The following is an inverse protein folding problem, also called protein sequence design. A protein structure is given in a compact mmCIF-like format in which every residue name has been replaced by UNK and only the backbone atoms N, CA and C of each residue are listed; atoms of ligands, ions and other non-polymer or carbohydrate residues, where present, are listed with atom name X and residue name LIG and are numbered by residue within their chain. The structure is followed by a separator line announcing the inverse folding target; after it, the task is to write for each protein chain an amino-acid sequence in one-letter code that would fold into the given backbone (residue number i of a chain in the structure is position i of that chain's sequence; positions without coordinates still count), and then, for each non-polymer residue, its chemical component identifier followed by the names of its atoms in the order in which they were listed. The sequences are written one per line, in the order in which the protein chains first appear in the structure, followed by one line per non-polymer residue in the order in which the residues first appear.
data_IF_121507243401
#
_entry.id   IF_121507243401
#
_cell.length_a   1.000
_cell.length_b   1.000
_cell.length_c   1.000
_cell.angle_alpha   90.00
_cell.angle_beta   90.00
_cell.angle_gamma   90.00
#
_symmetry.space_group_name_H-M   'P 1'
#
loop_
_entity.id
_entity.type
_entity.pdbx_description
1 polymer ?
#
# COMPACT_ATOMS: atom_id res chain seq x y z
N UNK A 1 1.70 -12.15 -25.68
CA UNK A 1 1.61 -13.13 -25.19
C UNK A 1 1.92 -12.51 -23.21
N UNK A 2 2.89 -11.56 -22.82
CA UNK A 2 3.03 -11.40 -21.95
C UNK A 2 1.57 -10.17 -21.01
N UNK A 3 0.74 -9.90 -21.78
CA UNK A 3 -0.40 -8.87 -20.97
C UNK A 3 -1.47 -9.59 -20.46
N UNK A 4 -1.73 -11.06 -21.12
CA UNK A 4 -2.46 -11.74 -20.96
C UNK A 4 -2.27 -12.25 -19.59
N UNK A 5 -1.23 -13.08 -19.16
CA UNK A 5 -0.60 -13.61 -17.95
C UNK A 5 -0.96 -12.85 -17.06
N UNK A 6 0.27 -11.28 -17.06
CA UNK A 6 -0.25 -10.17 -16.44
C UNK A 6 -1.87 -10.04 -15.57
N UNK A 7 -2.57 -9.44 -16.35
CA UNK A 7 -4.30 -9.33 -16.28
C UNK A 7 -4.62 -9.98 -15.08
N UNK A 8 -4.27 -11.97 -15.74
CA UNK A 8 -5.21 -13.28 -14.69
C UNK A 8 -4.02 -13.00 -13.38
N UNK A 9 -2.97 -12.66 -13.21
CA UNK A 9 -1.74 -12.83 -12.15
C UNK A 9 -2.83 -11.32 -11.43
N UNK A 10 -3.08 -10.38 -11.96
CA UNK A 10 -3.56 -9.29 -11.29
C UNK A 10 -5.00 -9.38 -10.80
N UNK A 11 -5.44 -10.00 -11.29
CA UNK A 11 -6.99 -10.39 -11.13
C UNK A 11 -7.00 -11.38 -9.51
N UNK A 12 -5.88 -12.60 -9.74
CA UNK A 12 -5.87 -13.20 -8.42
C UNK A 12 -5.93 -12.46 -7.19
N UNK A 13 -4.47 -11.59 -7.37
CA UNK A 13 -4.02 -10.96 -6.68
C UNK A 13 -4.67 -10.19 -6.05
N UNK A 14 -5.75 -9.38 -6.33
CA UNK A 14 -6.74 -8.47 -6.42
C UNK A 14 -7.57 -9.57 -5.36
N UNK A 15 -8.28 -10.32 -5.72
CA UNK A 15 -8.54 -11.74 -5.31
C UNK A 15 -8.14 -12.30 -3.45
N UNK A 16 -7.07 -11.48 -3.47
CA UNK A 16 -6.30 -12.13 -2.24
C UNK A 16 -6.20 -10.86 -1.41
N UNK A 17 -6.75 -9.85 -1.89
CA UNK A 17 -6.28 -8.19 -0.82
C UNK A 17 -7.04 -8.34 0.38
N UNK A 18 -6.47 -8.58 1.70
CA UNK A 18 -7.06 -8.57 2.55
C UNK A 18 -7.55 -7.47 3.65
N UNK A 19 -7.22 -6.32 3.04
CA UNK A 19 -6.70 -4.88 3.74
C UNK A 19 -6.69 -3.82 2.48
N UNK A 20 -7.15 -3.19 2.32
CA UNK A 20 -7.29 -2.03 1.29
C UNK A 20 -6.45 -0.74 1.82
N UNK A 21 -5.63 -0.16 1.05
CA UNK A 21 -5.17 0.73 0.92
C UNK A 21 -5.46 2.04 1.46
N UNK A 22 -5.37 2.81 2.46
CA UNK A 22 -6.10 4.30 2.47
C UNK A 22 -5.08 5.28 2.13
N UNK A 23 -4.28 5.32 1.72
CA UNK A 23 -3.17 6.36 0.99
C UNK A 23 -3.85 6.75 -0.66
N UNK A 24 -5.00 7.43 -0.15
CA UNK A 24 -5.97 8.31 -1.09
C UNK A 24 -5.36 7.96 -3.13
N UNK A 25 -4.49 8.89 -3.26
CA UNK A 25 -4.41 9.10 -4.35
C UNK A 25 -2.97 8.76 -4.37
N UNK A 26 -1.77 8.58 -3.71
CA UNK A 26 -0.98 8.54 -3.66
C UNK A 26 -0.18 6.99 -3.42
N UNK A 27 0.91 6.17 -4.36
CA UNK A 27 1.36 5.08 -5.31
C UNK A 27 2.25 5.00 -3.42
N UNK A 28 2.52 3.97 -3.39
CA UNK A 28 3.38 3.52 -2.06
C UNK A 28 4.66 4.07 -2.30
N UNK A 29 5.39 3.92 -3.51
CA UNK A 29 6.43 4.66 -3.90
C UNK A 29 6.61 6.43 -3.08
N UNK A 30 5.76 6.75 -3.71
CA UNK A 30 5.33 8.53 -3.50
C UNK A 30 5.36 8.38 -1.59
N UNK A 31 4.48 7.59 -1.60
CA UNK A 31 4.37 7.48 0.22
C UNK A 31 5.99 7.11 1.09
N UNK A 32 6.19 6.37 0.76
CA UNK A 32 7.58 5.59 0.96
C UNK A 32 8.63 7.13 1.06
N UNK A 33 8.81 7.95 -0.34
CA UNK A 33 9.50 8.61 -0.08
C UNK A 33 8.98 10.19 0.61
N UNK A 34 7.72 10.37 0.92
CA UNK A 34 7.48 11.60 1.72
C UNK A 34 7.84 10.67 3.54
N UNK A 35 7.60 9.99 3.37
CA UNK A 35 7.83 9.19 4.99
C UNK A 35 9.79 9.62 5.09
N UNK A 36 10.75 8.71 3.92
CA UNK A 36 12.04 9.37 4.35
C UNK A 36 12.11 10.74 4.40
N UNK A 37 11.28 11.44 3.60
CA UNK A 37 11.77 13.16 3.93
C UNK A 37 11.20 13.81 5.15
N UNK A 38 10.43 13.18 6.17
CA UNK A 38 10.08 13.49 6.94
C UNK A 38 11.15 12.57 8.41
N UNK A 39 11.56 11.53 7.87
CA UNK A 39 12.40 10.24 8.67
C UNK A 39 13.80 10.84 9.37
N UNK A 40 14.49 12.05 8.69
CA UNK A 40 15.83 12.51 8.40
C UNK A 40 16.52 11.49 7.28
N UNK A 41 16.19 11.09 6.40
CA UNK A 41 16.68 9.92 5.71
C UNK A 41 16.80 8.60 6.07
N UNK A 42 16.15 8.23 7.48
CA UNK A 42 16.32 6.67 7.57
C UNK A 42 15.69 6.25 6.59
N UNK A 43 16.26 4.91 6.77
CA UNK A 43 14.92 3.82 5.63
C UNK A 43 13.77 3.30 6.32
N UNK A 44 12.54 3.92 6.12
CA UNK A 44 11.30 3.71 6.68
C UNK A 44 10.58 1.82 6.93
N UNK A 45 10.68 2.11 8.16
CA UNK A 45 10.50 0.63 8.44
C UNK A 45 9.09 0.16 7.55
N UNK A 46 9.24 -1.82 7.41
CA UNK A 46 8.46 -1.91 6.31
C UNK A 46 7.00 -1.76 6.89
N UNK A 47 6.67 -2.21 8.47
CA UNK A 47 5.54 -2.16 9.51
C UNK A 47 4.89 -0.48 9.16
N UNK A 48 5.70 0.49 9.57
CA UNK A 48 5.24 1.84 9.64
C UNK A 48 4.89 2.23 8.49
N UNK A 49 5.70 2.17 7.14
CA UNK A 49 5.07 2.33 5.52
C UNK A 49 3.57 1.51 5.65
N UNK A 50 3.74 0.14 6.18
CA UNK A 50 1.99 0.08 5.63
C UNK A 50 1.37 0.50 6.82
N UNK A 51 1.33 0.41 8.27
CA UNK A 51 0.36 1.32 9.31
C UNK A 51 -0.21 2.73 8.48
N UNK A 52 0.94 3.33 7.89
CA UNK A 52 0.55 4.15 7.82
C UNK A 52 -0.36 4.81 6.20
N UNK A 53 -0.17 3.44 5.27
CA UNK A 53 -0.62 3.33 4.49
C UNK A 53 -1.96 2.72 4.33
N UNK A 54 -2.23 1.95 5.68
CA UNK A 54 -3.57 1.10 5.37
C UNK A 54 -4.46 1.08 6.73
N UNK A 55 -3.70 2.17 7.64
CA UNK A 55 -4.49 2.39 9.15
C UNK A 55 -5.03 3.61 9.13
N UNK A 56 -6.13 4.28 9.52
CA UNK A 56 -6.57 5.15 9.88
C UNK A 56 -7.12 5.47 11.54
N UNK A 57 -6.55 6.23 11.95
CA UNK A 57 -6.87 6.59 13.45
C UNK A 57 -8.65 6.59 13.61
N UNK A 58 -9.18 7.75 12.51
CA UNK A 58 -10.55 7.13 12.75
C UNK A 58 -11.64 6.45 12.07
N UNK A 59 -11.01 5.46 11.54
CA UNK A 59 -11.56 3.87 10.34
C UNK A 59 -11.08 2.51 10.98
N UNK A 60 -9.89 2.76 11.66
CA UNK A 60 -9.00 1.49 11.72
C UNK A 60 -8.73 1.26 10.34
N UNK A 61 -8.26 -0.22 10.28
CA UNK A 61 -8.11 -0.90 8.99
C UNK A 61 -9.07 -1.03 8.31
N UNK A 62 -9.20 -0.83 7.02
CA UNK A 62 -9.87 -0.93 6.38
C UNK A 62 -9.96 -2.56 5.37
N UNK A 63 -10.79 -3.20 5.85
CA UNK A 63 -11.28 -4.38 5.57
C UNK A 63 -11.23 -4.45 4.15
N UNK A 64 -10.98 -5.28 3.43
CA UNK A 64 -11.42 -5.74 2.07
C UNK A 64 -13.09 -6.31 2.09
N UNK A 65 -13.37 -5.57 0.58
CA UNK A 65 -15.08 -6.02 0.79
C UNK A 65 -15.36 -6.68 0.02
#
# INVERSE_FOLDING_TARGET
MRHKATFEKNKQNRGKVKLHQIAGSRCYIAQRFSLKDQGNGEEVDSIDLFKSSHYNKNKGYSDAA
#
